data_IF_740068980479
#
_entry.id   IF_740068980479
#
_cell.length_a   1.000
_cell.length_b   1.000
_cell.length_c   1.000
_cell.angle_alpha   90.00
_cell.angle_beta   90.00
_cell.angle_gamma   90.00
#
_symmetry.space_group_name_H-M   'P 1'
#
loop_
_entity.id
_entity.type
_entity.pdbx_description
1 polymer ?
#
# COMPACT_ATOMS: atom_id res chain seq x y z
N UNK A 1 9.61 -4.08 -21.79
CA UNK A 1 8.48 -4.32 -21.05
C UNK A 1 8.31 -4.04 -19.99
N UNK A 2 7.42 -2.95 -19.27
CA UNK A 2 7.29 -2.66 -17.87
C UNK A 2 7.16 -4.03 -17.11
N UNK A 3 7.91 -4.31 -16.05
CA UNK A 3 7.38 -5.48 -14.93
C UNK A 3 5.70 -5.60 -14.74
N UNK A 4 4.95 -7.36 -14.91
CA UNK A 4 3.97 -7.64 -14.55
C UNK A 4 3.69 -8.02 -13.51
N UNK A 5 3.16 -6.90 -12.28
CA UNK A 5 2.75 -7.83 -11.05
C UNK A 5 0.89 -7.82 -10.94
N UNK A 6 0.60 -8.82 -12.24
CA UNK A 6 -0.61 -9.37 -12.51
C UNK A 6 -0.70 -10.80 -11.49
N UNK A 7 -1.22 -10.96 -10.67
CA UNK A 7 -1.50 -11.92 -9.83
C UNK A 7 -1.86 -12.13 -8.41
N UNK A 8 -2.05 -13.03 -7.50
CA UNK A 8 -2.56 -12.71 -6.17
C UNK A 8 -1.27 -13.63 -5.53
N UNK A 9 -1.48 -12.50 -4.39
CA UNK A 9 0.47 -12.72 -3.41
C UNK A 9 -0.32 -12.29 -2.32
N UNK A 10 0.28 -13.65 -1.46
CA UNK A 10 -0.33 -13.82 0.02
C UNK A 10 0.97 -13.19 0.62
N UNK A 11 0.86 -13.03 1.86
CA UNK A 11 1.85 -12.37 3.09
C UNK A 11 2.69 -13.64 3.30
N UNK A 12 3.98 -13.70 3.10
CA UNK A 12 5.13 -14.71 4.10
C UNK A 12 5.11 -14.04 5.22
N UNK A 13 5.48 -12.11 5.10
CA UNK A 13 6.19 -12.29 6.13
C UNK A 13 6.05 -10.30 6.33
N UNK A 14 5.80 -9.87 7.89
CA UNK A 14 5.68 -8.51 7.84
C UNK A 14 6.61 -7.74 8.99
N UNK A 15 7.47 -6.95 8.59
CA UNK A 15 8.07 -6.72 9.53
C UNK A 15 7.90 -4.83 10.29
N UNK A 16 7.88 -4.69 11.30
CA UNK A 16 7.49 -3.85 11.90
C UNK A 16 5.91 -2.71 11.55
N UNK A 17 5.57 -3.87 11.31
CA UNK A 17 3.54 -3.10 10.86
C UNK A 17 2.89 -2.62 11.93
N UNK A 18 3.33 -2.95 13.48
CA UNK A 18 2.81 -2.06 14.52
C UNK A 18 3.19 -0.82 14.87
N UNK A 19 4.41 -0.66 14.75
CA UNK A 19 5.11 0.99 15.00
C UNK A 19 4.22 1.70 13.24
N UNK A 20 4.51 1.42 12.06
CA UNK A 20 3.75 1.96 11.05
C UNK A 20 2.28 2.51 11.42
N UNK A 21 1.49 1.15 11.68
CA UNK A 21 0.20 1.81 11.89
C UNK A 21 -0.06 2.48 13.23
N UNK A 22 0.85 2.33 14.21
CA UNK A 22 1.15 3.49 14.79
C UNK A 22 1.37 5.02 14.73
N UNK A 23 2.32 5.04 13.98
CA UNK A 23 2.55 6.45 13.02
C UNK A 23 1.21 6.92 12.44
N UNK A 24 0.58 6.34 12.01
CA UNK A 24 -1.24 6.43 11.51
C UNK A 24 -2.18 6.98 12.27
N UNK A 25 -1.72 6.59 13.51
CA UNK A 25 -2.82 6.90 14.54
C UNK A 25 -3.99 6.28 14.37
N UNK A 26 -3.66 4.77 14.33
CA UNK A 26 -4.38 3.30 14.13
C UNK A 26 -4.55 3.02 15.82
N UNK A 27 -5.90 3.04 16.32
CA UNK A 27 -6.28 2.43 17.34
C UNK A 27 -5.51 1.25 17.49
N UNK A 28 -4.80 1.17 18.95
CA UNK A 28 -4.27 0.28 19.81
C UNK A 28 -5.08 -1.74 19.64
N UNK A 29 -6.32 -1.56 19.44
CA UNK A 29 -6.72 -2.76 19.45
C UNK A 29 -6.89 -3.26 18.16
N UNK A 30 -7.24 -2.05 17.42
CA UNK A 30 -6.71 -2.38 15.74
C UNK A 30 -5.72 -3.00 15.22
N UNK A 31 -4.55 -2.75 15.66
CA UNK A 31 -3.22 -2.57 15.54
C UNK A 31 -3.18 -3.86 15.91
N UNK A 32 -2.81 -4.32 16.92
CA UNK A 32 -3.09 -5.80 17.68
C UNK A 32 -3.79 -6.75 16.65
N UNK A 33 -4.75 -6.57 16.23
CA UNK A 33 -5.48 -7.67 15.25
C UNK A 33 -4.68 -8.20 14.31
N UNK A 34 -4.32 -6.47 13.46
CA UNK A 34 -4.04 -5.94 12.25
C UNK A 34 -2.10 -6.80 12.14
N UNK A 35 -1.45 -6.90 13.36
CA UNK A 35 -0.11 -7.90 13.32
C UNK A 35 -0.35 -9.45 13.15
N UNK A 36 -1.51 -9.90 13.11
CA UNK A 36 -1.51 -11.19 13.14
C UNK A 36 -2.47 -11.22 12.04
N UNK A 37 -2.95 -11.00 10.98
CA UNK A 37 -3.83 -10.94 9.89
C UNK A 37 -2.73 -11.61 8.60
N UNK A 38 -3.07 -12.35 7.69
CA UNK A 38 -2.56 -12.89 6.81
C UNK A 38 -3.06 -12.05 5.33
N UNK A 39 -3.02 -10.92 5.55
CA UNK A 39 -3.78 -10.48 3.71
C UNK A 39 -3.48 -10.76 2.84
N UNK A 40 -4.43 -11.10 1.43
CA UNK A 40 -3.70 -11.42 0.07
C UNK A 40 -3.57 -9.87 -0.82
N UNK A 41 -3.03 -9.86 -1.41
CA UNK A 41 -3.17 -8.54 -2.61
C UNK A 41 -3.37 -9.83 -4.11
N UNK A 42 -4.05 -8.70 -4.23
CA UNK A 42 -4.53 -9.06 -5.83
C UNK A 42 -3.59 -7.81 -6.81
N UNK A 43 -2.79 -7.96 -7.51
CA UNK A 43 -2.98 -7.08 -8.76
C UNK A 43 -3.53 -6.86 -9.68
N UNK A 44 -4.50 -6.62 -10.50
CA UNK A 44 -4.71 -5.97 -11.74
C UNK A 44 -4.15 -5.43 -12.88
N UNK A 45 -3.57 -5.75 -13.73
CA UNK A 45 -2.76 -4.46 -14.26
C UNK A 45 -2.93 -4.57 -16.12
N UNK A 46 -3.05 -3.48 -16.45
CA UNK A 46 -3.86 -3.33 -18.12
C UNK A 46 -3.17 -1.92 -18.22
N UNK A 47 -1.87 -2.53 -19.12
CA UNK A 47 -0.68 -1.29 -19.50
C UNK A 47 -0.05 -0.27 -17.38
N UNK A 48 -0.25 1.26 -17.88
CA UNK A 48 -0.28 1.58 -16.22
C UNK A 48 -1.72 2.04 -16.20
N UNK A 49 -2.85 0.94 -16.10
CA UNK A 49 -4.02 0.80 -15.00
C UNK A 49 -3.62 -0.22 -14.14
N UNK A 50 -3.68 0.82 -13.05
CA UNK A 50 -3.54 -0.61 -12.16
C UNK A 50 -5.19 -1.02 -10.82
N UNK A 51 -5.25 -2.24 -10.50
CA UNK A 51 -6.07 -2.29 -9.46
C UNK A 51 -5.27 -3.26 -8.57
N UNK A 52 -5.16 -2.61 -7.43
CA UNK A 52 -4.57 -3.29 -5.98
C UNK A 52 -5.79 -3.57 -4.93
N UNK A 53 -5.77 -4.58 -4.93
CA UNK A 53 -6.93 -4.75 -3.84
C UNK A 53 -6.55 -5.84 -3.11
N UNK A 54 -5.90 -5.15 -1.32
CA UNK A 54 -5.92 -5.94 -0.27
C UNK A 54 -7.01 -6.41 0.69
N UNK A 55 -7.00 -8.01 0.94
CA UNK A 55 -8.18 -8.44 1.96
C UNK A 55 -7.40 -9.14 2.84
N UNK A 56 -8.17 -9.09 3.81
CA UNK A 56 -7.95 -9.67 5.17
C UNK A 56 -9.07 -9.98 5.52
N UNK A 57 -9.22 -11.46 6.65
CA UNK A 57 -10.20 -11.45 7.51
C UNK A 57 -10.63 -10.49 8.20
N UNK A 58 -10.19 -9.37 8.19
CA UNK A 58 -10.62 -8.15 8.86
C UNK A 58 -11.53 -7.11 7.94
N UNK A 59 -10.34 -6.49 6.79
CA UNK A 59 -11.19 -5.68 6.32
C UNK A 59 -10.43 -5.50 4.81
N UNK A 60 -11.19 -5.45 3.87
CA UNK A 60 -10.62 -5.09 2.46
C UNK A 60 -10.36 -3.86 2.26
N UNK A 61 -9.49 -3.42 1.44
CA UNK A 61 -8.79 -2.20 0.69
C UNK A 61 -8.54 -2.52 -0.97
N UNK A 62 -9.07 -1.49 -2.25
CA UNK A 62 -9.21 -1.43 -3.21
C UNK A 62 -8.47 0.24 -3.68
N UNK A 63 -7.33 0.13 -4.30
CA UNK A 63 -6.29 1.35 -4.87
C UNK A 63 -6.64 0.59 -6.12
N UNK A 64 -7.14 1.50 -7.05
CA UNK A 64 -7.87 1.86 -8.42
C UNK A 64 -6.43 3.48 -9.04
N UNK A 65 -5.81 3.05 -9.91
CA UNK A 65 -4.92 4.01 -10.33
C UNK A 65 -4.57 3.52 -11.86
N UNK A 66 -4.22 5.19 -12.49
CA UNK A 66 -3.01 5.04 -13.53
C UNK A 66 -2.07 5.47 -13.38
N UNK A 67 -0.62 5.29 -13.92
CA UNK A 67 0.57 5.39 -13.72
C UNK A 67 0.99 6.76 -14.19
N UNK A 68 1.45 7.65 -13.20
CA UNK A 68 1.76 9.31 -13.71
C UNK A 68 0.62 10.10 -13.13
N UNK A 69 -0.32 9.84 -12.98
CA UNK A 69 -1.83 10.26 -12.81
C UNK A 69 -2.01 10.75 -11.13
N UNK A 70 -2.14 11.74 -10.72
CA UNK A 70 -2.44 12.50 -8.57
C UNK A 70 -4.03 11.70 -9.20
N UNK A 71 -4.38 10.95 -8.23
CA UNK A 71 -5.84 11.08 -7.70
C UNK A 71 -6.07 11.39 -6.07
N UNK A 72 -7.37 11.38 -5.97
CA UNK A 72 -8.05 11.70 -4.76
C UNK A 72 -7.85 10.69 -4.27
N UNK A 73 -6.97 9.54 -3.07
CA UNK A 73 -7.62 8.49 -2.54
C UNK A 73 -8.41 8.85 -0.93
N UNK A 74 -9.39 8.27 -0.34
CA UNK A 74 -9.95 8.04 0.72
C UNK A 74 -9.41 6.72 1.45
N UNK A 75 -8.65 6.68 2.57
CA UNK A 75 -7.90 5.60 3.24
C UNK A 75 -9.21 4.74 4.04
N UNK A 76 -10.49 4.57 3.65
CA UNK A 76 -11.75 4.54 4.19
C UNK A 76 -10.99 3.13 5.23
N UNK A 77 -11.59 3.36 6.46
CA UNK A 77 -11.72 1.74 7.32
C UNK A 77 -10.34 1.54 7.60
N UNK A 78 -9.02 2.37 7.38
CA UNK A 78 -7.38 2.16 7.57
C UNK A 78 -7.65 3.32 8.59
N UNK A 79 -7.03 4.24 8.16
CA UNK A 79 -7.10 5.89 9.09
C UNK A 79 -8.04 7.07 8.61
N UNK A 80 -8.86 6.44 7.85
CA UNK A 80 -9.75 7.57 7.39
C UNK A 80 -9.59 8.67 6.51
N UNK A 81 -8.36 9.03 6.10
CA UNK A 81 -7.88 10.31 5.50
C UNK A 81 -7.87 10.58 4.10
N UNK A 82 -8.15 12.29 3.55
CA UNK A 82 -8.16 11.93 2.24
C UNK A 82 -6.41 12.32 1.94
N UNK A 83 -6.02 11.98 0.72
CA UNK A 83 -4.71 11.92 0.48
C UNK A 83 -4.88 12.69 -1.16
N UNK A 84 -3.62 12.99 -1.91
CA UNK A 84 -3.83 13.12 -3.05
C UNK A 84 -2.52 12.34 -3.59
N UNK A 85 -2.63 10.82 -4.07
CA UNK A 85 -2.13 9.92 -4.50
C UNK A 85 -1.74 10.14 -5.55
N UNK A 86 0.46 9.73 -6.16
CA UNK A 86 0.65 9.92 -7.46
C UNK A 86 1.22 8.38 -7.86
N UNK A 87 1.12 7.39 -8.24
CA UNK A 87 1.93 6.00 -8.35
C UNK A 87 2.97 6.49 -9.61
N UNK A 88 4.07 6.26 -9.96
CA UNK A 88 5.12 6.25 -10.71
C UNK A 88 5.92 5.41 -10.72
N UNK A 89 6.72 4.91 -12.39
CA UNK A 89 7.73 4.19 -12.07
C UNK A 89 8.94 4.39 -11.90
N UNK A 90 9.89 3.48 -11.38
CA UNK A 90 11.03 4.21 -10.68
C UNK A 90 11.87 2.86 -11.13
N UNK A 91 12.48 2.72 -12.73
CA UNK A 91 12.95 1.59 -12.98
C UNK A 91 12.12 0.25 -13.10
N UNK A 92 12.27 -0.43 -12.40
CA UNK A 92 11.45 -1.75 -12.18
C UNK A 92 10.10 -1.41 -11.09
N UNK A 93 9.94 -1.01 -10.02
CA UNK A 93 9.62 -0.40 -8.98
C UNK A 93 8.13 0.33 -9.33
N UNK A 94 7.24 -0.18 -8.66
CA UNK A 94 6.16 0.75 -7.81
C UNK A 94 6.33 1.97 -7.09
N UNK A 95 6.09 3.06 -7.19
CA UNK A 95 6.34 4.17 -6.21
C UNK A 95 5.16 4.98 -6.03
N UNK A 96 4.45 5.06 -5.07
CA UNK A 96 3.43 6.10 -4.35
C UNK A 96 3.66 7.03 -3.55
N UNK A 97 3.71 8.13 -4.36
CA UNK A 97 3.77 9.33 -2.94
C UNK A 97 2.00 9.98 -2.78
N UNK A 98 1.84 9.86 -1.23
CA UNK A 98 0.60 9.98 -0.63
C UNK A 98 0.79 11.12 0.30
N UNK A 99 0.23 12.16 -0.64
CA UNK A 99 0.30 13.92 0.35
C UNK A 99 -1.12 13.79 1.16
N UNK A 100 -1.13 14.30 2.38
CA UNK A 100 -1.89 14.57 3.08
C UNK A 100 -1.72 15.09 4.18
N UNK A 101 -2.52 14.72 5.19
CA UNK A 101 -1.86 15.24 6.79
C UNK A 101 -0.45 14.80 7.45
N UNK A 102 -0.14 13.38 7.17
CA UNK A 102 0.76 12.68 7.31
C UNK A 102 1.97 13.14 6.48
N UNK A 103 3.22 13.56 6.71
CA UNK A 103 4.23 13.66 6.11
C UNK A 103 5.01 12.50 5.36
N UNK A 104 5.84 12.68 4.20
CA UNK A 104 6.43 11.81 3.86
C UNK A 104 5.90 9.99 4.15
N UNK A 105 4.34 10.13 3.36
CA UNK A 105 3.29 9.03 3.75
C UNK A 105 3.48 8.78 2.23
N UNK A 106 3.86 7.01 1.43
CA UNK A 106 4.20 6.28 0.41
C UNK A 106 4.27 4.96 0.70
N UNK A 107 4.47 4.34 -0.33
CA UNK A 107 4.78 3.04 -0.52
C UNK A 107 5.71 2.70 -1.92
N UNK A 108 6.30 1.69 -1.82
CA UNK A 108 7.02 1.27 -2.99
C UNK A 108 7.21 -0.52 -2.73
N UNK A 109 6.65 -1.11 -3.92
CA UNK A 109 6.29 -2.65 -4.13
C UNK A 109 7.39 -3.12 -5.64
N UNK A 110 7.96 -3.58 -5.35
CA UNK A 110 8.55 -4.49 -6.73
C UNK A 110 8.64 -6.12 -6.42
N UNK A 111 8.91 -6.67 -7.53
CA UNK A 111 9.19 -8.35 -7.78
C UNK A 111 10.43 -8.69 -7.81
N UNK A 112 10.65 -9.74 -7.15
CA UNK A 112 12.48 -9.92 -7.07
C UNK A 112 12.42 -11.51 -6.60
N UNK A 113 12.78 -12.07 -7.61
CA UNK A 113 12.18 -13.61 -8.04
C UNK A 113 10.91 -14.15 -8.22
N UNK A 114 10.42 -14.77 -7.54
CA UNK A 114 8.98 -14.95 -7.70
C UNK A 114 8.37 -14.28 -5.94
N UNK A 115 9.11 -13.17 -5.20
CA UNK A 115 8.57 -12.56 -4.33
C UNK A 115 8.17 -11.11 -4.54
N UNK A 116 6.57 -10.95 -4.07
CA UNK A 116 6.43 -9.20 -4.40
C UNK A 116 6.98 -8.71 -2.79
N UNK A 117 7.72 -7.87 -2.62
CA UNK A 117 8.22 -6.81 -1.94
C UNK A 117 7.01 -5.51 -1.65
N UNK A 118 6.72 -5.30 -0.48
CA UNK A 118 6.61 -3.73 -0.27
C UNK A 118 7.10 -3.24 0.92
N UNK A 119 7.31 -2.07 0.63
CA UNK A 119 8.09 -1.10 1.99
C UNK A 119 6.87 -0.30 2.11
N UNK A 120 6.74 0.02 3.26
CA UNK A 120 5.49 1.39 3.60
C UNK A 120 6.24 2.48 4.24
N UNK A 121 6.39 3.60 3.87
CA UNK A 121 6.92 4.78 4.71
C UNK A 121 6.17 5.76 5.58
N UNK A 122 6.34 6.68 6.47
CA UNK A 122 6.08 7.57 7.27
C UNK A 122 6.46 8.10 7.70
N UNK A 123 7.00 9.26 7.89
CA UNK A 123 7.85 10.49 8.83
C UNK A 123 7.00 11.12 9.64
N UNK A 124 7.74 11.24 11.10
CA UNK A 124 7.45 12.66 12.03
C UNK A 124 8.18 13.72 11.61
N UNK A 125 7.72 14.52 11.55
CA UNK A 125 8.36 15.99 12.49
C UNK A 125 8.10 15.90 13.73
N UNK A 126 9.70 15.45 14.43
CA UNK A 126 9.49 15.44 15.68
C UNK A 126 9.83 17.49 16.28
#
# INVERSE_FOLDING_TARGET
>A
MPVDFTGKWELESSENLENYLKALDIDFAIRKIAVHLTPVKTFIQDGDNFVIKTQSAFKSYELSFAVGVEKEEFTKGFDNRMLKTLVTWEGDKLVAIQKGEKANRGWKHWIEDDKLYLVSSQSFYG
#
